data_IF_856654674070
#
_entry.id   IF_856654674070
#
_cell.length_a   1.000
_cell.length_b   1.000
_cell.length_c   1.000
_cell.angle_alpha   90.00
_cell.angle_beta   90.00
_cell.angle_gamma   90.00
#
_symmetry.space_group_name_H-M   'P 1'
#
loop_
_entity.id
_entity.type
_entity.pdbx_description
1 polymer ?
#
# COMPACT_ATOMS: atom_id res chain seq x y z
N UNK A 1 34.18 65.46 67.10
CA UNK A 1 34.38 65.61 65.51
C UNK A 1 34.14 64.26 64.98
N UNK A 2 34.22 63.16 66.07
CA UNK A 2 33.97 61.68 65.90
C UNK A 2 32.62 61.54 65.08
N UNK A 3 31.68 61.47 65.87
CA UNK A 3 30.57 61.49 65.66
C UNK A 3 30.06 61.27 64.04
N UNK A 4 30.72 62.47 63.21
CA UNK A 4 30.47 62.92 61.67
C UNK A 4 30.99 61.80 60.30
N UNK A 5 32.43 60.87 61.13
CA UNK A 5 33.12 60.11 60.45
C UNK A 5 32.13 59.01 60.28
N UNK A 6 31.20 58.11 61.11
CA UNK A 6 31.19 57.28 61.62
C UNK A 6 29.91 57.06 60.22
N UNK A 7 28.82 58.37 60.32
CA UNK A 7 27.65 58.88 59.43
C UNK A 7 27.82 58.67 57.50
N UNK A 8 28.80 59.29 57.53
CA UNK A 8 29.58 59.38 56.23
C UNK A 8 29.98 57.76 55.24
N UNK A 9 30.50 56.98 56.30
CA UNK A 9 31.30 55.52 56.51
C UNK A 9 29.73 54.60 55.99
N UNK A 10 28.97 54.90 56.80
CA UNK A 10 27.34 53.98 56.76
C UNK A 10 26.69 54.68 55.71
N UNK A 11 26.46 55.68 54.80
CA UNK A 11 25.42 56.29 53.88
C UNK A 11 26.82 55.63 52.99
N UNK A 12 28.09 55.96 52.62
CA UNK A 12 28.58 55.54 51.49
C UNK A 12 28.59 53.70 51.28
N UNK A 13 28.50 52.56 52.94
CA UNK A 13 28.88 51.43 52.32
C UNK A 13 27.14 51.18 52.02
N UNK A 14 26.07 52.39 52.72
CA UNK A 14 25.36 51.70 51.76
C UNK A 14 24.92 51.96 50.47
N UNK A 15 25.37 53.25 49.86
CA UNK A 15 25.11 53.14 48.46
C UNK A 15 25.83 52.58 47.97
N UNK A 16 26.97 52.24 47.99
CA UNK A 16 27.36 50.70 47.44
C UNK A 16 26.77 49.37 47.14
N UNK A 17 26.32 49.41 48.00
CA UNK A 17 25.52 48.21 48.67
C UNK A 17 24.29 48.10 47.50
N UNK A 18 23.66 49.13 47.33
CA UNK A 18 22.24 49.44 46.85
C UNK A 18 23.27 49.31 45.14
N UNK A 19 23.77 49.94 44.86
CA UNK A 19 24.70 49.73 43.35
C UNK A 19 24.85 48.44 43.13
N UNK A 20 25.37 47.46 43.85
CA UNK A 20 25.96 46.08 43.69
C UNK A 20 24.17 45.87 43.58
N UNK A 21 23.28 45.54 44.07
CA UNK A 21 22.23 45.36 43.90
C UNK A 21 21.54 45.41 42.68
N UNK A 22 21.67 46.49 42.26
CA UNK A 22 20.54 47.26 41.01
C UNK A 22 21.89 46.83 40.25
N UNK A 23 22.70 46.95 40.40
CA UNK A 23 24.08 46.06 38.88
C UNK A 23 23.41 44.56 38.81
N UNK A 24 23.59 43.55 40.20
CA UNK A 24 22.91 42.64 40.39
C UNK A 24 21.24 41.98 39.27
N UNK A 25 20.76 42.76 40.04
CA UNK A 25 19.61 42.50 39.43
C UNK A 25 19.33 42.92 38.09
N UNK A 26 20.30 44.31 37.20
CA UNK A 26 20.43 43.86 35.85
C UNK A 26 21.17 43.06 35.20
N UNK A 27 21.71 42.20 35.84
CA UNK A 27 22.50 41.05 35.48
C UNK A 27 21.92 39.74 35.30
N UNK A 28 20.74 39.89 36.12
CA UNK A 28 19.88 38.36 36.21
C UNK A 28 18.67 38.70 35.04
N UNK A 29 18.02 40.41 34.69
CA UNK A 29 16.99 40.43 33.92
C UNK A 29 17.85 40.24 32.40
N UNK A 30 19.11 40.73 32.30
CA UNK A 30 19.97 40.66 31.24
C UNK A 30 20.60 38.92 31.02
N UNK A 31 20.61 37.96 31.82
CA UNK A 31 21.05 36.63 31.46
C UNK A 31 19.68 36.24 31.25
N UNK A 32 18.09 36.55 31.78
CA UNK A 32 17.09 36.10 31.77
C UNK A 32 16.53 36.20 30.11
N UNK A 33 16.68 37.60 30.00
CA UNK A 33 16.79 37.89 28.47
C UNK A 33 17.27 37.16 27.41
N UNK A 34 18.37 36.82 27.46
CA UNK A 34 19.45 36.44 26.81
C UNK A 34 19.35 35.07 26.79
N UNK A 35 18.87 34.48 28.00
CA UNK A 35 18.61 32.88 27.87
C UNK A 35 17.36 32.85 26.78
N UNK A 36 16.03 33.64 27.36
CA UNK A 36 14.91 33.70 26.60
C UNK A 36 15.23 33.95 25.13
N UNK A 37 15.86 34.69 24.45
CA UNK A 37 16.04 35.02 23.58
C UNK A 37 16.61 33.60 22.90
N UNK A 38 18.02 33.08 23.33
CA UNK A 38 18.75 32.25 22.80
C UNK A 38 18.27 30.68 22.93
N UNK A 39 16.73 30.47 23.90
CA UNK A 39 15.81 29.15 23.47
C UNK A 39 14.78 29.59 22.43
N UNK A 40 14.16 30.88 22.13
CA UNK A 40 13.66 31.20 20.94
C UNK A 40 14.57 31.11 19.15
N UNK A 41 16.12 31.53 19.42
CA UNK A 41 16.83 31.41 18.39
C UNK A 41 17.03 29.91 17.91
N UNK A 42 17.74 29.17 19.02
CA UNK A 42 17.46 27.65 18.93
C UNK A 42 16.23 27.12 18.59
N UNK A 43 15.13 27.13 19.37
CA UNK A 43 13.96 27.15 18.86
C UNK A 43 13.50 27.35 17.57
N UNK A 44 13.81 28.26 16.84
CA UNK A 44 13.61 28.64 15.96
C UNK A 44 14.55 27.85 14.72
N UNK A 45 15.61 27.58 15.19
CA UNK A 45 16.70 26.86 14.02
C UNK A 45 16.38 25.50 13.96
N UNK A 46 15.90 24.68 14.74
CA UNK A 46 15.59 23.42 15.14
C UNK A 46 13.84 23.86 14.52
N UNK A 47 13.20 24.42 14.23
CA UNK A 47 11.75 24.86 13.64
C UNK A 47 11.83 24.73 12.20
N UNK A 48 13.55 25.56 11.56
CA UNK A 48 13.51 25.39 10.32
C UNK A 48 13.87 23.88 9.59
N UNK A 49 14.36 23.09 10.76
CA UNK A 49 14.41 21.66 10.18
C UNK A 49 13.18 20.99 9.95
N UNK A 50 11.88 21.20 10.64
CA UNK A 50 10.56 20.85 10.32
C UNK A 50 9.69 21.75 9.27
N UNK A 51 10.15 22.51 8.12
CA UNK A 51 9.86 23.05 7.19
C UNK A 51 9.42 22.29 6.07
N UNK A 52 8.50 22.69 5.50
CA UNK A 52 7.54 22.23 3.85
C UNK A 52 8.88 21.60 3.22
N UNK A 53 9.90 22.49 2.63
CA UNK A 53 10.85 22.96 1.95
C UNK A 53 12.25 21.79 2.37
N UNK A 54 12.06 21.34 3.85
CA UNK A 54 13.03 20.82 4.01
C UNK A 54 12.20 19.11 4.16
N UNK A 55 10.93 19.17 4.04
CA UNK A 55 10.07 17.55 3.57
C UNK A 55 10.31 17.70 2.37
N UNK A 56 9.86 18.60 1.16
CA UNK A 56 10.26 18.02 -0.14
C UNK A 56 11.67 17.75 -0.11
N UNK A 57 12.84 18.14 0.11
CA UNK A 57 14.31 18.03 0.33
C UNK A 57 14.71 16.58 0.50
N UNK A 58 13.85 15.80 1.54
CA UNK A 58 14.08 14.61 2.35
C UNK A 58 13.04 13.61 1.53
N UNK A 59 11.87 13.90 0.89
CA UNK A 59 10.87 13.33 0.02
C UNK A 59 11.81 12.58 -1.26
N UNK A 60 12.62 14.09 -1.78
CA UNK A 60 13.12 13.72 -3.17
C UNK A 60 14.52 12.72 -3.10
N UNK A 61 14.79 12.03 -2.03
CA UNK A 61 15.84 11.45 -1.92
C UNK A 61 15.43 9.78 -2.04
N UNK A 62 14.03 9.61 -1.49
CA UNK A 62 13.44 8.18 -2.25
C UNK A 62 13.91 7.07 -1.53
N UNK A 63 14.37 7.45 -0.07
CA UNK A 63 14.80 6.48 0.99
C UNK A 63 14.09 6.83 1.88
N UNK A 64 14.34 5.13 2.45
CA UNK A 64 13.20 4.71 3.67
C UNK A 64 13.89 6.02 5.13
N UNK A 65 15.10 6.46 5.22
CA UNK A 65 15.36 7.46 6.39
C UNK A 65 14.57 8.44 5.59
N UNK A 66 14.57 8.95 4.65
CA UNK A 66 13.93 10.28 4.09
C UNK A 66 12.61 10.38 4.38
N UNK A 67 11.76 8.87 3.83
CA UNK A 67 10.53 9.04 4.20
C UNK A 67 10.20 9.15 6.02
N UNK A 68 10.78 8.21 6.43
CA UNK A 68 10.64 8.52 7.74
C UNK A 68 11.15 9.86 8.61
N UNK A 69 12.81 10.49 7.48
CA UNK A 69 12.19 12.24 7.90
C UNK A 69 11.29 13.13 7.66
N UNK A 70 10.57 13.02 7.03
CA UNK A 70 9.50 13.08 6.28
C UNK A 70 8.22 13.20 7.29
N UNK A 71 7.99 11.82 7.86
CA UNK A 71 6.74 11.56 8.78
C UNK A 71 6.91 12.45 9.94
N UNK A 72 8.27 12.20 10.49
CA UNK A 72 8.31 12.77 11.64
C UNK A 72 8.52 14.02 11.99
N UNK A 73 8.87 15.12 10.77
CA UNK A 73 8.47 16.63 10.67
C UNK A 73 7.43 16.73 10.61
N UNK A 74 6.34 16.28 9.31
CA UNK A 74 5.23 16.46 9.67
C UNK A 74 4.38 16.36 10.46
N UNK A 75 4.59 15.23 10.91
CA UNK A 75 4.00 14.80 12.72
C UNK A 75 3.79 15.93 13.52
N UNK A 76 5.42 16.68 13.93
CA UNK A 76 5.42 17.55 14.45
C UNK A 76 5.11 19.19 14.07
N UNK A 77 4.64 19.03 13.00
CA UNK A 77 4.07 20.56 12.71
C UNK A 77 2.66 20.45 12.54
N UNK A 78 2.00 19.00 12.42
CA UNK A 78 0.64 18.59 12.61
C UNK A 78 0.22 18.70 14.18
N UNK A 79 1.24 18.60 15.23
CA UNK A 79 0.94 18.64 16.75
C UNK A 79 1.20 20.44 16.57
N UNK A 80 1.33 21.14 15.73
CA UNK A 80 1.34 22.59 16.26
C UNK A 80 -0.02 23.00 15.43
N UNK A 81 -0.05 22.49 13.97
CA UNK A 81 -1.24 23.22 13.50
C UNK A 81 -1.71 21.69 12.49
N UNK A 82 -3.09 21.42 13.48
CA UNK A 82 -3.45 19.97 13.04
C UNK A 82 -4.75 19.89 11.48
N UNK A 83 -4.54 20.69 11.27
CA UNK A 83 -5.05 21.45 9.77
C UNK A 83 -3.63 21.68 8.79
N UNK A 84 -2.43 21.88 8.78
CA UNK A 84 -1.70 22.03 7.65
C UNK A 84 -1.67 21.58 6.65
N UNK A 85 -2.01 21.72 5.52
CA UNK A 85 -2.77 20.52 4.34
C UNK A 85 -1.42 20.20 3.64
N UNK A 86 -0.18 20.86 3.53
CA UNK A 86 1.03 20.41 3.51
C UNK A 86 1.95 19.45 4.35
N UNK A 87 1.73 19.37 5.70
CA UNK A 87 2.34 18.37 6.20
C UNK A 87 1.30 16.86 6.64
N UNK A 88 0.19 17.21 6.13
CA UNK A 88 -1.03 16.28 6.19
C UNK A 88 -0.77 15.43 4.48
N UNK A 89 -0.63 15.93 3.54
CA UNK A 89 -0.22 15.23 2.78
C UNK A 89 0.95 14.29 2.47
N UNK A 90 2.11 14.76 3.17
CA UNK A 90 3.57 14.54 3.51
C UNK A 90 3.50 13.54 4.44
N UNK A 91 2.99 13.74 5.46
CA UNK A 91 2.08 12.45 6.31
C UNK A 91 1.75 11.29 5.36
N UNK A 92 0.60 11.50 4.92
CA UNK A 92 -0.11 10.72 4.31
C UNK A 92 0.81 10.10 3.14
N UNK A 93 1.53 10.97 2.56
CA UNK A 93 2.40 9.88 1.75
C UNK A 93 3.51 9.28 2.47
N UNK A 94 4.48 9.37 3.18
CA UNK A 94 5.01 8.84 3.91
C UNK A 94 5.23 7.84 4.89
N UNK A 95 3.70 7.70 5.26
CA UNK A 95 3.14 6.68 5.89
C UNK A 95 3.25 5.74 5.23
N UNK A 96 2.80 6.13 3.49
CA UNK A 96 2.25 4.70 2.86
C UNK A 96 3.43 4.33 2.40
N UNK A 97 4.59 5.08 1.78
CA UNK A 97 5.87 4.47 1.66
C UNK A 97 6.42 3.29 2.59
N UNK A 98 6.60 4.21 3.72
CA UNK A 98 6.95 3.36 5.36
C UNK A 98 6.19 1.70 5.22
N UNK A 99 4.75 1.86 5.16
CA UNK A 99 3.74 0.84 5.53
C UNK A 99 4.18 -0.07 3.79
N UNK A 100 4.68 0.07 2.75
CA UNK A 100 5.01 -0.75 1.52
C UNK A 100 6.36 -1.22 1.62
N UNK A 101 6.93 -1.18 2.33
CA UNK A 101 8.70 -1.70 3.02
C UNK A 101 8.14 -2.29 4.05
N UNK A 102 7.12 -2.36 4.92
CA UNK A 102 7.02 -2.29 6.42
C UNK A 102 6.78 -4.29 5.98
N UNK A 103 7.54 -4.95 6.48
CA UNK A 103 7.14 -6.79 7.17
C UNK A 103 6.22 -6.96 8.06
N UNK A 104 6.26 -6.20 9.23
CA UNK A 104 4.95 -6.55 9.86
C UNK A 104 3.48 -5.79 9.43
N UNK A 105 2.66 -7.43 9.41
CA UNK A 105 1.43 -6.85 8.76
C UNK A 105 0.74 -6.06 9.34
N UNK A 106 0.96 -5.79 10.56
CA UNK A 106 -0.53 -5.24 12.41
C UNK A 106 0.34 -3.59 11.61
N UNK A 107 1.39 -3.09 12.06
CA UNK A 107 2.51 -1.87 11.77
C UNK A 107 2.33 -2.11 10.02
N UNK A 108 2.14 -2.71 9.36
CA UNK A 108 1.55 -1.87 7.59
C UNK A 108 0.00 -1.41 7.57
N UNK A 109 -0.58 -2.34 8.19
CA UNK A 109 -1.77 -1.58 8.26
C UNK A 109 -2.14 -0.74 8.98
N UNK A 110 -1.45 0.03 10.43
CA UNK A 110 -1.80 0.94 11.03
C UNK A 110 -1.04 2.05 10.08
N UNK A 111 0.04 2.17 9.18
CA UNK A 111 0.57 3.13 8.69
C UNK A 111 0.08 3.07 7.48
N UNK A 112 -0.99 2.40 6.79
CA UNK A 112 -1.83 2.94 5.90
C UNK A 112 -3.24 3.51 6.41
N UNK A 113 -3.39 3.25 8.34
CA UNK A 113 -4.57 4.38 7.98
C UNK A 113 -4.33 5.35 8.38
N UNK A 114 -2.97 5.78 9.05
CA UNK A 114 -2.24 7.45 9.01
C UNK A 114 -2.55 7.73 7.96
N UNK A 115 -1.51 7.15 6.32
CA UNK A 115 -1.98 7.47 5.23
C UNK A 115 -3.14 7.93 4.49
N UNK A 116 -4.11 7.03 4.87
CA UNK A 116 -5.91 6.96 4.37
C UNK A 116 -6.18 8.66 4.79
N UNK A 117 -6.12 8.50 6.26
CA UNK A 117 -6.49 9.46 7.28
C UNK A 117 -5.76 10.89 7.00
N UNK A 118 -4.81 10.90 6.62
CA UNK A 118 -4.37 12.29 6.57
C UNK A 118 -4.19 12.76 5.06
N UNK A 119 -4.44 11.86 3.89
CA UNK A 119 -4.61 12.24 2.67
C UNK A 119 -5.72 12.86 2.70
N UNK A 120 -6.82 11.70 2.94
CA UNK A 120 -8.25 12.34 3.28
C UNK A 120 -8.65 14.02 3.87
N UNK A 121 -8.04 14.11 4.90
CA UNK A 121 -7.81 15.64 5.56
C UNK A 121 -7.11 16.56 4.19
N UNK A 122 -6.26 16.27 4.04
CA UNK A 122 -5.62 17.05 2.92
C UNK A 122 -6.36 17.27 1.86
N UNK A 123 -7.31 16.10 1.32
CA UNK A 123 -7.72 16.64 0.54
C UNK A 123 -8.77 17.85 0.23
N UNK A 124 -9.33 18.45 1.47
CA UNK A 124 -10.35 19.20 1.84
C UNK A 124 -10.05 20.46 1.63
N UNK A 125 -8.67 20.74 1.68
CA UNK A 125 -7.85 21.73 2.21
C UNK A 125 -6.95 22.26 0.75
N UNK A 126 -6.77 21.64 -0.03
CA UNK A 126 -5.47 21.07 -0.62
C UNK A 126 -5.61 22.20 -2.01
N UNK A 127 -4.60 22.32 -2.71
CA UNK A 127 -4.48 23.86 -4.40
C UNK A 127 -5.23 22.55 -4.77
N UNK A 128 -5.88 23.04 -6.21
CA UNK A 128 -6.67 22.34 -7.37
C UNK A 128 -5.29 21.22 -8.11
N UNK A 129 -4.55 21.82 -8.10
CA UNK A 129 -3.15 21.26 -8.63
C UNK A 129 -2.54 20.14 -8.19
N UNK A 130 -2.97 19.91 -6.40
CA UNK A 130 -2.50 18.98 -5.98
C UNK A 130 -3.13 17.47 -5.82
N UNK A 131 -4.72 18.28 -6.05
CA UNK A 131 -5.74 17.32 -5.62
C UNK A 131 -5.60 15.83 -6.51
N UNK A 132 -5.22 15.68 -7.54
CA UNK A 132 -5.00 14.41 -8.11
C UNK A 132 -4.20 13.75 -7.88
N UNK A 133 -3.28 14.32 -7.36
CA UNK A 133 -2.12 13.59 -6.81
C UNK A 133 -2.09 12.57 -5.61
N UNK A 134 -3.00 13.89 -4.48
CA UNK A 134 -3.68 12.72 -3.15
C UNK A 134 -4.52 12.03 -3.81
N UNK A 135 -5.44 12.12 -4.58
CA UNK A 135 -6.64 11.33 -4.93
C UNK A 135 -5.84 9.86 -5.25
N UNK A 136 -4.74 10.08 -6.49
CA UNK A 136 -3.45 8.61 -6.55
C UNK A 136 -3.18 8.22 -5.74
N UNK A 137 -2.42 8.89 -4.76
CA UNK A 137 -1.95 8.23 -3.86
C UNK A 137 -3.25 7.48 -2.65
N UNK A 138 -4.24 8.22 -2.67
CA UNK A 138 -5.59 7.41 -1.97
C UNK A 138 -5.98 6.02 -2.24
N UNK A 139 -5.62 6.04 -3.62
CA UNK A 139 -6.40 4.82 -4.47
C UNK A 139 -5.10 4.13 -4.25
N UNK A 140 -4.28 4.22 -4.26
CA UNK A 140 -2.58 3.18 -4.09
C UNK A 140 -2.92 2.65 -2.35
N UNK A 141 -3.08 3.41 -1.39
CA UNK A 141 -3.28 3.12 -0.12
C UNK A 141 -4.48 2.27 0.32
N UNK A 142 -5.42 2.83 -0.39
CA UNK A 142 -6.85 1.36 -0.26
C UNK A 142 -6.32 0.68 -0.85
N UNK A 143 -5.54 0.29 -2.43
CA UNK A 143 -5.11 -0.62 -2.80
C UNK A 143 -4.34 -1.93 -2.00
N UNK A 144 -3.50 -1.11 -1.55
CA UNK A 144 -2.16 -1.66 -0.26
C UNK A 144 -3.26 -2.17 0.73
N UNK A 145 -3.84 -1.55 1.49
CA UNK A 145 -5.02 -2.15 2.41
C UNK A 145 -5.85 -2.90 1.84
N UNK A 146 -6.05 -3.33 0.66
CA UNK A 146 -7.21 -4.62 0.60
C UNK A 146 -6.42 -5.41 0.52
N UNK A 147 -4.86 -5.38 -0.08
CA UNK A 147 -3.90 -6.75 0.06
C UNK A 147 -3.67 -7.12 1.16
N UNK A 148 -3.48 -6.50 2.00
CA UNK A 148 -2.79 -6.72 3.73
C UNK A 148 -4.39 -7.05 4.81
N UNK A 149 -4.95 -6.60 4.65
CA UNK A 149 -6.24 -6.86 4.91
C UNK A 149 -7.23 -8.19 5.17
N UNK A 150 -7.51 -8.76 5.66
CA UNK A 150 -7.98 -10.34 5.76
C UNK A 150 -9.53 -10.01 4.80
N UNK A 151 -9.99 -8.80 5.06
CA UNK A 151 -11.12 -8.36 4.45
C UNK A 151 -10.99 -7.56 3.25
N UNK A 152 -11.12 -8.07 1.88
CA UNK A 152 -11.25 -7.39 0.88
C UNK A 152 -11.96 -6.38 0.25
N UNK A 153 -12.27 -5.29 1.10
CA UNK A 153 -13.91 -4.28 1.04
C UNK A 153 -13.18 -2.96 0.70
N UNK A 154 -11.77 -3.02 -0.02
CA UNK A 154 -11.56 -1.81 -0.30
C UNK A 154 -11.77 -1.31 -1.91
N UNK A 155 -12.06 -2.16 -2.91
CA UNK A 155 -11.64 -2.46 -4.53
C UNK A 155 -12.91 -1.23 -4.75
N UNK A 156 -13.85 -1.00 -4.51
CA UNK A 156 -15.08 0.38 -4.64
C UNK A 156 -13.94 1.81 -4.43
N UNK A 157 -13.54 2.04 -3.40
CA UNK A 157 -12.54 2.91 -2.95
C UNK A 157 -10.99 3.02 -4.25
N UNK A 158 -10.57 2.08 -4.27
CA UNK A 158 -9.66 1.78 -5.36
C UNK A 158 -10.10 3.24 -6.62
N UNK A 159 -10.89 2.15 -7.13
CA UNK A 159 -11.95 2.76 -8.49
C UNK A 159 -12.13 3.65 -7.98
N UNK A 160 -12.91 4.51 -7.38
CA UNK A 160 -13.51 5.92 -7.24
C UNK A 160 -12.23 6.41 -7.47
N UNK A 161 -11.00 6.12 -6.55
CA UNK A 161 -10.18 8.03 -6.33
C UNK A 161 -8.99 7.59 -6.97
N UNK A 162 -8.89 6.49 -8.41
CA UNK A 162 -7.84 6.08 -9.38
C UNK A 162 -8.80 6.83 -10.27
N UNK A 163 -9.74 6.38 -10.74
CA UNK A 163 -10.81 7.36 -11.66
C UNK A 163 -11.01 8.54 -11.59
N UNK A 164 -11.25 9.25 -10.01
CA UNK A 164 -11.01 10.79 -9.97
C UNK A 164 -9.44 11.55 -10.56
N UNK A 165 -8.06 10.59 -9.90
CA UNK A 165 -7.00 11.47 -10.33
C UNK A 165 -7.14 11.41 -11.52
N UNK A 166 -7.24 10.21 -12.58
CA UNK A 166 -7.07 10.51 -14.10
C UNK A 166 -8.30 11.20 -14.27
N UNK A 167 -9.21 11.42 -13.97
CA UNK A 167 -10.62 12.72 -14.33
C UNK A 167 -9.98 14.26 -14.13
N UNK A 168 -9.03 14.12 -13.00
CA UNK A 168 -8.49 15.39 -12.83
C UNK A 168 -7.38 15.78 -13.38
N UNK A 169 -6.67 14.63 -14.30
CA UNK A 169 -5.50 15.36 -15.41
C UNK A 169 -4.40 14.45 -14.44
N UNK A 170 -4.43 13.61 -13.25
CA UNK A 170 -3.21 12.35 -13.09
C UNK A 170 -3.02 11.54 -14.08
N UNK A 171 -1.77 11.31 -14.68
CA UNK A 171 -1.48 10.12 -15.25
C UNK A 171 0.36 9.41 -14.20
N UNK A 172 -0.34 8.22 -14.33
CA UNK A 172 0.43 7.32 -13.92
C UNK A 172 0.50 5.69 -14.27
N UNK A 173 1.65 5.18 -14.65
CA UNK A 173 1.67 3.91 -15.51
C UNK A 173 1.12 2.59 -15.03
N UNK A 174 0.82 2.62 -13.62
CA UNK A 174 0.35 1.47 -12.83
C UNK A 174 -0.97 1.83 -12.42
N UNK A 175 -2.01 2.77 -13.03
CA UNK A 175 -3.20 3.14 -12.82
C UNK A 175 -3.81 2.22 -13.62
N UNK A 176 -3.56 1.72 -14.50
CA UNK A 176 -4.59 0.74 -15.60
C UNK A 176 -5.00 -0.86 -14.85
N UNK A 177 -2.99 -1.06 -14.58
CA UNK A 177 -3.16 -2.46 -13.75
C UNK A 177 -4.03 -2.46 -12.24
N UNK A 178 -3.69 -1.14 -11.66
CA UNK A 178 -4.25 -1.01 -10.34
C UNK A 178 -5.61 -0.94 -10.54
N UNK A 179 -6.45 -0.25 -11.28
CA UNK A 179 -7.96 -0.58 -11.72
C UNK A 179 -8.33 -1.49 -12.22
N UNK A 180 -7.39 -2.50 -13.05
CA UNK A 180 -8.11 -3.65 -13.37
C UNK A 180 -8.09 -4.73 -12.50
N UNK A 181 -7.09 -5.02 -11.50
CA UNK A 181 -6.74 -5.42 -10.46
C UNK A 181 -8.55 -5.32 -9.85
N UNK A 182 -8.65 -4.38 -9.65
CA UNK A 182 -10.02 -4.01 -8.67
C UNK A 182 -11.33 -3.84 -9.33
N UNK A 183 -11.29 -3.57 -10.30
CA UNK A 183 -12.44 -4.25 -11.29
C UNK A 183 -12.84 -5.74 -11.16
N UNK A 184 -11.52 -6.64 -11.11
CA UNK A 184 -11.47 -8.26 -11.28
C UNK A 184 -12.11 -8.68 -9.81
N UNK A 185 -11.57 -7.90 -8.76
CA UNK A 185 -12.32 -8.11 -7.54
C UNK A 185 -13.87 -7.73 -6.99
N UNK A 186 -13.96 -6.59 -8.00
CA UNK A 186 -15.65 -6.25 -7.62
C UNK A 186 -16.20 -6.97 -8.71
N UNK A 187 -15.81 -8.18 -9.61
CA UNK A 187 -16.73 -8.88 -10.74
C UNK A 187 -16.96 -7.90 -11.79
N UNK A 188 -16.52 -6.62 -12.10
CA UNK A 188 -16.52 -5.96 -13.21
C UNK A 188 -15.69 -6.57 -14.22
N UNK A 189 -16.08 -7.23 -14.77
CA UNK A 189 -15.30 -8.19 -16.15
C UNK A 189 -14.91 -7.59 -17.01
N UNK A 190 -16.08 -6.46 -18.18
CA UNK A 190 -15.51 -5.95 -19.03
C UNK A 190 -14.97 -4.49 -18.66
N UNK A 191 -15.15 -3.83 -17.38
CA UNK A 191 -14.09 -3.15 -16.96
C UNK A 191 -12.62 -3.14 -16.80
N UNK A 192 -12.74 -4.09 -16.40
CA UNK A 192 -11.10 -5.37 -16.01
C UNK A 192 -10.86 -5.49 -16.95
N UNK A 193 -11.10 -6.30 -18.00
CA UNK A 193 -10.36 -6.64 -19.50
C UNK A 193 -9.92 -4.94 -19.74
N UNK A 194 -11.00 -4.06 -19.85
CA UNK A 194 -10.77 -2.44 -20.30
C UNK A 194 -9.46 -2.41 -19.98
N UNK A 195 -9.32 -2.10 -18.45
CA UNK A 195 -7.91 -1.81 -17.83
C UNK A 195 -6.65 -2.32 -18.06
N UNK A 196 -7.19 -3.56 -17.85
CA UNK A 196 -5.67 -4.45 -18.48
C UNK A 196 -5.15 -4.25 -19.50
N UNK A 197 -6.35 -3.92 -20.83
CA UNK A 197 -5.66 -3.72 -22.11
C UNK A 197 -4.80 -2.51 -21.94
N UNK A 198 -5.28 -1.58 -21.65
CA UNK A 198 -4.76 -0.46 -21.11
C UNK A 198 -3.20 -0.79 -20.61
N UNK A 199 -3.03 -1.52 -19.27
CA UNK A 199 -1.66 -2.11 -18.52
C UNK A 199 -1.19 -2.65 -20.09
N UNK A 200 -1.13 -2.85 -20.63
CA UNK A 200 -0.32 -4.17 -21.81
C UNK A 200 0.20 -2.63 -22.85
N UNK A 201 -0.33 -1.55 -23.06
CA UNK A 201 0.09 -0.80 -23.95
C UNK A 201 1.52 0.15 -23.10
N UNK A 202 1.55 -0.15 -21.76
CA UNK A 202 2.32 0.39 -20.97
C UNK A 202 3.40 -0.97 -20.78
N UNK A 203 3.46 -1.75 -19.92
CA UNK A 203 3.93 -3.11 -20.15
C UNK A 203 3.15 -4.63 -20.36
N UNK A 204 3.75 -5.31 -21.34
CA UNK A 204 3.46 -6.93 -20.93
C UNK A 204 4.21 -7.52 -20.15
N UNK A 205 3.33 -8.10 -19.24
CA UNK A 205 4.22 -9.03 -18.15
C UNK A 205 3.48 -10.57 -18.15
N UNK A 206 3.78 -11.43 -17.74
CA UNK A 206 3.05 -12.65 -17.48
C UNK A 206 2.01 -12.73 -16.71
N UNK A 207 2.17 -11.96 -15.26
CA UNK A 207 0.85 -12.06 -14.82
C UNK A 207 -0.56 -11.36 -15.16
N UNK A 208 0.24 -10.12 -15.89
CA UNK A 208 -0.85 -9.15 -16.42
C UNK A 208 -1.45 -10.50 -17.36
N UNK A 209 -0.64 -10.98 -18.60
CA UNK A 209 -1.42 -11.95 -19.42
C UNK A 209 -2.57 -12.96 -18.89
N UNK A 210 -2.41 -13.63 -17.67
CA UNK A 210 -2.86 -14.47 -16.93
C UNK A 210 -3.86 -13.56 -16.53
N UNK A 211 -4.04 -12.60 -15.82
CA UNK A 211 -5.36 -11.69 -14.85
C UNK A 211 -6.19 -11.32 -16.08
N UNK A 212 -5.42 -10.90 -17.38
CA UNK A 212 -6.39 -11.23 -18.59
C UNK A 212 -7.07 -12.57 -19.21
N UNK A 213 -6.36 -13.36 -19.14
CA UNK A 213 -6.95 -14.84 -19.37
C UNK A 213 -8.16 -14.94 -18.73
N UNK A 214 -8.11 -15.37 -17.26
CA UNK A 214 -8.85 -15.31 -16.40
C UNK A 214 -10.20 -14.48 -16.35
N UNK A 215 -9.81 -13.44 -16.67
CA UNK A 215 -11.55 -12.64 -16.92
C UNK A 215 -11.70 -12.57 -17.98
N UNK A 216 -11.31 -13.19 -19.71
CA UNK A 216 -11.77 -13.78 -20.54
C UNK A 216 -12.64 -15.50 -19.96
N UNK A 217 -11.66 -15.90 -19.71
CA UNK A 217 -12.69 -16.98 -19.00
C UNK A 217 -13.62 -16.62 -18.08
N UNK A 218 -13.82 -15.44 -17.38
CA UNK A 218 -15.30 -15.31 -16.43
C UNK A 218 -15.84 -15.05 -17.33
N UNK A 219 -15.87 -14.02 -18.49
CA UNK A 219 -16.61 -13.52 -19.37
C UNK A 219 -17.15 -14.36 -20.30
N UNK A 220 -16.99 -15.69 -20.25
CA UNK A 220 -17.12 -17.01 -21.32
C UNK A 220 -16.26 -16.84 -22.70
N UNK A 221 -15.63 -15.84 -22.78
CA UNK A 221 -14.41 -15.97 -24.15
C UNK A 221 -13.45 -16.70 -23.52
N UNK A 222 -13.61 -17.96 -23.48
CA UNK A 222 -12.92 -19.07 -23.40
C UNK A 222 -11.52 -19.41 -24.59
N UNK A 223 -12.17 -19.03 -26.12
CA UNK A 223 -11.06 -19.08 -26.94
C UNK A 223 -10.20 -17.54 -26.91
N UNK A 224 -10.64 -16.51 -26.53
CA UNK A 224 -8.97 -15.56 -26.12
C UNK A 224 -8.91 -15.84 -24.80
N UNK A 225 -9.39 -16.45 -23.76
CA UNK A 225 -8.64 -16.75 -22.81
C UNK A 225 -7.66 -17.82 -22.81
N UNK A 226 -7.81 -18.91 -23.96
CA UNK A 226 -6.73 -20.07 -24.39
C UNK A 226 -5.81 -18.92 -25.47
N UNK A 227 -5.34 -18.21 -25.77
CA UNK A 227 -4.63 -17.02 -26.51
C UNK A 227 -3.64 -16.75 -26.11
N UNK A 228 -4.46 -16.04 -24.73
CA UNK A 228 -3.15 -15.18 -23.56
C UNK A 228 -2.54 -16.47 -22.67
N UNK A 229 -3.19 -17.75 -22.09
CA UNK A 229 -2.15 -18.64 -21.64
C UNK A 229 -1.52 -19.22 -22.80
N UNK A 230 -1.80 -19.51 -23.98
CA UNK A 230 -0.36 -19.62 -24.28
C UNK A 230 0.77 -18.69 -24.41
N UNK A 231 0.40 -17.62 -24.56
CA UNK A 231 1.26 -16.50 -24.53
C UNK A 231 2.14 -16.63 -22.84
N UNK A 232 1.52 -16.15 -21.75
CA UNK A 232 2.03 -16.88 -20.76
C UNK A 232 2.93 -18.34 -20.46
N UNK A 233 2.47 -18.96 -20.95
CA UNK A 233 3.41 -20.41 -20.62
C UNK A 233 4.77 -20.29 -21.89
N UNK A 234 4.56 -19.09 -22.80
CA UNK A 234 5.47 -18.78 -24.12
C UNK A 234 6.92 -18.51 -23.39
N UNK A 235 6.25 -17.11 -22.31
CA UNK A 235 7.09 -16.10 -21.65
C UNK A 235 7.65 -16.19 -20.29
N UNK A 236 6.67 -16.70 -19.46
CA UNK A 236 6.68 -17.32 -17.94
C UNK A 236 8.27 -17.92 -17.50
N UNK A 237 8.86 -17.39 -16.69
CA UNK A 237 9.49 -18.86 -15.46
C UNK A 237 9.24 -18.92 -14.53
N UNK A 238 8.05 -18.26 -14.14
CA UNK A 238 7.28 -18.97 -12.91
C UNK A 238 6.53 -19.75 -12.76
N UNK A 239 7.13 -20.95 -12.52
CA UNK A 239 6.43 -22.36 -12.10
C UNK A 239 5.00 -22.27 -11.42
N UNK A 240 4.97 -21.33 -10.59
CA UNK A 240 3.60 -21.19 -9.87
C UNK A 240 2.54 -20.79 -10.81
N UNK A 241 3.29 -19.61 -12.02
CA UNK A 241 2.05 -18.77 -12.98
C UNK A 241 2.16 -19.91 -14.05
N UNK A 242 2.99 -20.92 -14.36
CA UNK A 242 2.83 -21.80 -15.19
C UNK A 242 1.39 -23.44 -14.81
N UNK A 243 1.82 -23.45 -13.81
CA UNK A 243 0.81 -24.53 -13.19
C UNK A 243 -0.74 -23.82 -13.29
N UNK A 244 -0.69 -22.94 -12.53
CA UNK A 244 -2.11 -22.21 -12.67
C UNK A 244 -2.63 -22.21 -13.79
N UNK A 245 -1.89 -21.72 -14.82
CA UNK A 245 -2.51 -21.53 -16.60
C UNK A 245 -2.60 -22.72 -17.14
N UNK A 246 -2.03 -24.29 -16.79
CA UNK A 246 -2.22 -25.08 -17.05
C UNK A 246 -3.43 -25.66 -16.39
N UNK A 247 -3.79 -25.49 -14.97
CA UNK A 247 -4.92 -25.42 -14.08
C UNK A 247 -6.24 -25.09 -15.06
N UNK A 248 -5.78 -23.56 -15.90
CA UNK A 248 -7.34 -23.14 -15.88
C UNK A 248 -7.34 -23.09 -17.47
N UNK A 249 -6.08 -23.76 -18.41
CA UNK A 249 -6.77 -24.41 -19.81
C UNK A 249 -6.84 -25.55 -19.46
N UNK A 250 -6.67 -26.46 -18.62
CA UNK A 250 -7.33 -27.55 -18.10
C UNK A 250 -9.14 -27.60 -18.08
N UNK A 251 -9.25 -26.41 -17.65
CA UNK A 251 -10.35 -26.35 -16.65
C UNK A 251 -11.78 -26.25 -18.14
N UNK A 252 -10.71 -25.14 -18.78
CA UNK A 252 -11.39 -24.81 -19.95
C UNK A 252 -11.57 -25.95 -20.81
N UNK A 253 -10.45 -26.85 -21.37
CA UNK A 253 -10.85 -27.95 -22.16
C UNK A 253 -11.57 -29.03 -21.07
N UNK A 254 -12.01 -28.75 -20.33
CA UNK A 254 -12.95 -29.44 -19.45
C UNK A 254 -14.55 -29.16 -19.65
N UNK A 255 -14.75 -27.45 -19.79
CA UNK A 255 -16.13 -27.24 -19.87
C UNK A 255 -16.64 -27.71 -21.49
N UNK A 256 -15.37 -27.32 -22.45
CA UNK A 256 -15.57 -27.81 -23.86
C UNK A 256 -15.86 -28.76 -24.00
N UNK A 257 -15.80 -30.00 -23.49
CA UNK A 257 -15.75 -31.95 -23.52
C UNK A 257 -14.26 -32.15 -23.88
N UNK A 258 -13.87 -31.42 -24.29
CA UNK A 258 -12.05 -31.89 -25.05
C UNK A 258 -11.16 -32.72 -23.65
N UNK A 259 -11.77 -33.74 -23.23
CA UNK A 259 -11.39 -34.44 -22.22
C UNK A 259 -9.87 -34.65 -22.42
N UNK A 260 -9.52 -34.84 -23.69
CA UNK A 260 -8.14 -35.73 -23.46
C UNK A 260 -7.08 -34.50 -23.33
N UNK A 261 -7.41 -33.21 -23.89
CA UNK A 261 -6.37 -31.85 -23.83
C UNK A 261 -6.66 -31.78 -22.62
N UNK A 262 -7.80 -31.97 -21.57
CA UNK A 262 -7.80 -31.27 -20.80
C UNK A 262 -6.94 -32.34 -19.18
N UNK A 263 -7.03 -33.64 -19.51
CA UNK A 263 -6.24 -34.40 -18.77
C UNK A 263 -4.61 -34.72 -18.89
N UNK A 264 -3.86 -34.13 -20.44
CA UNK A 264 -2.92 -33.55 -20.71
C UNK A 264 -2.10 -32.30 -19.71
N UNK A 265 -2.85 -31.49 -19.92
CA UNK A 265 -2.81 -29.97 -19.15
C UNK A 265 -2.74 -30.78 -17.17
N UNK A 266 -3.76 -31.05 -16.64
CA UNK A 266 -3.67 -31.54 -15.53
C UNK A 266 -2.61 -32.73 -14.89
N UNK A 267 -2.45 -33.50 -16.22
CA UNK A 267 -1.16 -34.54 -15.70
C UNK A 267 0.41 -33.86 -15.79
N UNK A 268 0.76 -32.36 -16.71
CA UNK A 268 1.84 -31.93 -16.97
C UNK A 268 2.22 -31.33 -15.92
N UNK A 269 1.50 -31.02 -14.56
CA UNK A 269 1.51 -30.27 -13.55
C UNK A 269 1.91 -31.69 -12.33
N UNK A 270 1.18 -32.95 -12.33
CA UNK A 270 1.16 -33.95 -11.61
C UNK A 270 2.77 -34.90 -12.04
N UNK A 271 3.48 -34.33 -13.30
CA UNK A 271 4.68 -34.76 -13.59
C UNK A 271 5.55 -34.12 -12.83
N UNK A 272 5.45 -32.98 -12.72
CA UNK A 272 6.61 -32.07 -12.37
C UNK A 272 6.19 -32.32 -9.90
N UNK A 273 5.02 -32.06 -10.16
CA UNK A 273 4.62 -32.38 -8.75
C UNK A 273 3.68 -33.03 -8.66
N UNK A 274 3.64 -34.44 -7.97
CA UNK A 274 2.90 -35.29 -7.74
C UNK A 274 2.04 -34.52 -6.44
N UNK A 275 2.14 -33.82 -5.60
CA UNK A 275 1.58 -33.32 -4.60
C UNK A 275 0.50 -31.92 -4.87
N UNK A 276 0.15 -32.05 -6.21
CA UNK A 276 -0.67 -30.77 -6.32
C UNK A 276 -2.29 -30.88 -6.18
N UNK A 277 -2.50 -30.39 -5.18
CA UNK A 277 -3.95 -30.58 -4.95
C UNK A 277 -5.17 -30.05 -5.94
N UNK A 278 -5.09 -29.02 -6.63
CA UNK A 278 -5.29 -28.34 -7.72
C UNK A 278 -5.38 -29.39 -9.34
N UNK A 279 -4.80 -29.85 -9.14
CA UNK A 279 -4.27 -30.95 -11.21
C UNK A 279 -5.27 -31.95 -10.26
N UNK A 280 -5.12 -32.78 -8.44
CA UNK A 280 -6.23 -33.75 -8.79
C UNK A 280 -7.63 -33.32 -8.32
N UNK A 281 -7.97 -32.37 -8.20
CA UNK A 281 -8.82 -31.47 -7.87
C UNK A 281 -9.71 -30.99 -9.79
N UNK A 282 -8.91 -30.91 -10.51
CA UNK A 282 -9.06 -30.66 -11.88
C UNK A 282 -9.43 -32.27 -12.44
N UNK A 283 -8.58 -33.00 -12.07
CA UNK A 283 -9.26 -34.15 -12.75
C UNK A 283 -9.89 -34.81 -12.44
N UNK A 284 -10.46 -34.86 -10.88
CA UNK A 284 -11.81 -35.20 -10.48
C UNK A 284 -12.86 -34.92 -11.22
N UNK A 285 -12.70 -33.29 -11.77
CA UNK A 285 -13.80 -32.75 -11.95
C UNK A 285 -14.27 -32.90 -13.96
N UNK A 286 -12.67 -33.28 -14.33
CA UNK A 286 -12.80 -33.89 -15.62
C UNK A 286 -13.41 -35.27 -15.60
N UNK A 287 -13.11 -36.63 -14.74
CA UNK A 287 -13.74 -37.66 -14.67
C UNK A 287 -14.84 -37.47 -14.37
N UNK A 288 -15.81 -36.69 -13.32
CA UNK A 288 -17.02 -36.27 -13.34
C UNK A 288 -17.95 -36.09 -14.72
N UNK A 289 -17.32 -35.38 -15.05
CA UNK A 289 -17.90 -34.60 -16.82
C UNK A 289 -17.99 -36.40 -17.55
N UNK A 290 -16.50 -37.08 -17.40
CA UNK A 290 -16.66 -37.65 -18.36
C UNK A 290 -17.71 -39.11 -17.98
N UNK A 291 -18.38 -39.18 -16.94
CA UNK A 291 -18.83 -39.80 -16.33
C UNK A 291 -18.61 -41.15 -15.51
N UNK A 292 -17.29 -40.76 -15.17
CA UNK A 292 -16.25 -41.94 -13.99
C UNK A 292 -16.00 -41.21 -12.94
N UNK A 293 -17.56 -41.62 -11.99
CA UNK A 293 -17.28 -40.85 -10.97
C UNK A 293 -16.61 -41.90 -9.67
N UNK A 294 -16.20 -42.88 -10.64
CA UNK A 294 -15.19 -43.96 -9.47
C UNK A 294 -13.93 -42.96 -9.40
N UNK A 295 -13.24 -42.85 -10.49
CA UNK A 295 -12.01 -42.26 -11.25
C UNK A 295 -12.28 -40.31 -10.22
N UNK A 296 -13.32 -40.14 -10.16
CA UNK A 296 -13.97 -38.51 -10.10
C UNK A 296 -13.08 -38.90 -8.38
N UNK A 297 -14.43 -39.50 -7.73
CA UNK A 297 -13.71 -40.16 -6.10
C UNK A 297 -12.82 -40.01 -5.49
N UNK A 298 -11.46 -40.95 -6.52
CA UNK A 298 -10.08 -41.19 -6.09
C UNK A 298 -9.45 -39.71 -6.43
N UNK A 299 -9.59 -38.88 -7.51
CA UNK A 299 -8.63 -37.89 -7.70
C UNK A 299 -9.17 -36.83 -6.44
N UNK A 300 -10.50 -36.55 -6.30
CA UNK A 300 -10.67 -35.63 -4.79
C UNK A 300 -10.09 -36.40 -3.41
N UNK A 301 -10.33 -37.56 -3.07
CA UNK A 301 -9.45 -37.80 -2.05
C UNK A 301 -8.40 -37.76 -1.90
N UNK A 302 -7.11 -37.81 -3.41
CA UNK A 302 -5.54 -37.14 -3.09
C UNK A 302 -5.46 -36.06 -3.01
N UNK A 303 -6.76 -35.28 -3.99
CA UNK A 303 -6.42 -33.64 -3.28
C UNK A 303 -6.66 -33.06 -2.10
N UNK A 304 -7.50 -33.83 -0.73
CA UNK A 304 -7.96 -34.12 0.25
C UNK A 304 -7.01 -34.52 1.30
N UNK A 305 -6.45 -35.27 0.47
CA UNK A 305 -5.18 -36.25 1.06
C UNK A 305 -4.00 -35.24 1.56
N UNK A 306 -3.53 -34.28 0.70
CA UNK A 306 -2.47 -33.00 0.12
C UNK A 306 -3.25 -31.84 0.88
N UNK A 307 -4.20 -31.36 0.82
CA UNK A 307 -5.09 -30.10 1.57
C UNK A 307 -6.45 -30.47 1.51
N UNK A 308 -6.40 -30.72 2.76
CA UNK A 308 -7.73 -31.09 3.62
C UNK A 308 -8.58 -30.89 4.01
N UNK A 309 -8.66 -29.21 4.13
CA UNK A 309 -9.57 -27.92 3.28
C UNK A 309 -10.23 -27.65 2.33
N UNK A 310 -9.65 -28.22 0.77
CA UNK A 310 -10.17 -28.26 0.01
C UNK A 310 -11.05 -27.53 -0.28
N UNK A 311 -11.91 -26.31 -0.66
CA UNK A 311 -13.28 -26.16 -0.30
C UNK A 311 -13.70 -26.80 -1.55
N UNK A 312 -13.47 -27.24 -2.86
CA UNK A 312 -14.31 -27.63 -3.77
C UNK A 312 -14.11 -28.63 -3.60
N UNK A 313 -13.29 -29.88 -3.41
CA UNK A 313 -13.27 -31.22 -3.21
C UNK A 313 -14.08 -31.80 -2.11
N UNK A 314 -14.30 -30.71 -1.37
CA UNK A 314 -15.12 -30.74 -0.02
C UNK A 314 -16.74 -30.83 -0.26
N UNK A 315 -16.93 -29.99 -1.62
CA UNK A 315 -18.20 -29.59 -1.92
C UNK A 315 -18.93 -31.12 -2.53
N UNK A 316 -17.78 -31.58 -3.77
CA UNK A 316 -17.96 -32.45 -4.67
C UNK A 316 -18.19 -33.79 -4.12
N UNK A 317 -17.20 -33.98 -2.95
CA UNK A 317 -17.59 -35.25 -1.60
C UNK A 317 -18.57 -35.01 -1.32
N UNK A 318 -19.41 -34.35 -0.88
CA UNK A 318 -20.63 -33.89 0.19
C UNK A 318 -22.00 -34.42 -1.37
N UNK A 319 -21.58 -34.03 -2.04
CA UNK A 319 -22.85 -34.18 -3.44
C UNK A 319 -23.11 -35.20 -4.01
N UNK A 320 -21.54 -36.63 -3.44
CA UNK A 320 -22.14 -37.80 -4.40
C UNK A 320 -21.94 -38.89 -3.16
#
# INVERSE_FOLDING_TARGET
MKARYGLDLFYHKRKTFVIKFIIASFAIVFVTLFSFIFIKFIGNKFFKLDSVDSMYKNWSLHTEEGYKSVYNSASRILDENPYHNAALAFLGYSSFMLAESETDNIKSQELLDKSIFSLRKAMHGCKKDTLPQIQYMLGRAYFYKNKVSAYHYYADLVVKYLSLAVSNGYKSADIPLLLGLSYASLGETDESIAAFTEALLVRETDTLLFNIAKQYCNNGQESVAKQYLVRVMKISQNEDLLDDSHILLGQIYTSEGNFSDAEKEFNSILEKNQNSADAHYGLGVLYEKKGDNIKARSEWRKCLKIQFNHKGALKKMSEL
#
